data_IF_984496871012
#
_entry.id   IF_984496871012
#
_cell.length_a   1.000
_cell.length_b   1.000
_cell.length_c   1.000
_cell.angle_alpha   90.00
_cell.angle_beta   90.00
_cell.angle_gamma   90.00
#
_symmetry.space_group_name_H-M   'P 1'
#
loop_
_entity.id
_entity.type
_entity.pdbx_description
1 polymer ?
#
# COMPACT_ATOMS: atom_id res chain seq x y z
N UNK A 1 -6.70 4.82 18.25
CA UNK A 1 -5.51 5.40 17.05
C UNK A 1 -4.72 5.68 18.27
N UNK A 2 -3.43 4.84 18.46
CA UNK A 2 -2.53 5.39 19.38
C UNK A 2 -0.92 6.35 19.21
N UNK A 3 -1.51 6.94 17.87
CA UNK A 3 -0.47 7.67 17.33
C UNK A 3 -0.87 9.09 17.82
N UNK A 4 0.05 9.65 18.68
CA UNK A 4 0.09 11.13 18.99
C UNK A 4 0.04 12.31 17.77
N UNK A 5 -1.19 12.70 17.02
CA UNK A 5 -0.86 13.65 15.84
C UNK A 5 -0.64 14.94 16.43
N UNK A 6 -0.72 15.38 17.47
CA UNK A 6 -0.39 16.77 17.84
C UNK A 6 1.17 16.92 18.14
N UNK A 7 2.17 16.00 18.61
CA UNK A 7 3.14 15.52 18.51
C UNK A 7 4.10 15.55 17.11
N UNK A 8 3.29 14.74 16.27
CA UNK A 8 3.90 15.01 14.83
C UNK A 8 3.56 16.17 14.43
N UNK A 9 2.63 16.88 14.34
CA UNK A 9 2.50 17.89 13.73
C UNK A 9 3.20 19.42 14.61
N UNK A 10 3.95 18.96 15.72
CA UNK A 10 4.71 19.85 16.56
C UNK A 10 6.23 19.37 15.74
N UNK A 11 6.53 18.75 15.82
CA UNK A 11 7.30 18.13 15.35
C UNK A 11 7.62 18.63 13.76
N UNK A 12 6.55 18.18 12.96
CA UNK A 12 6.84 18.90 11.59
C UNK A 12 6.57 20.33 11.05
N UNK A 13 6.37 21.00 12.50
CA UNK A 13 6.21 22.51 12.30
C UNK A 13 7.89 23.05 12.86
N UNK A 14 9.02 22.45 13.06
CA UNK A 14 9.75 22.86 12.69
C UNK A 14 10.40 23.29 10.90
N UNK A 15 9.84 22.79 10.17
CA UNK A 15 10.17 22.66 8.54
C UNK A 15 8.27 23.46 8.35
N UNK A 16 9.15 24.96 7.27
CA UNK A 16 8.14 25.99 6.83
C UNK A 16 7.03 24.96 6.27
N UNK A 17 7.69 24.43 4.88
CA UNK A 17 6.56 23.53 3.73
C UNK A 17 5.78 22.42 5.00
N UNK A 18 6.14 21.68 5.65
CA UNK A 18 5.64 20.52 6.68
C UNK A 18 4.70 21.58 7.51
N UNK A 19 5.01 22.24 7.44
CA UNK A 19 4.01 23.63 9.06
C UNK A 19 3.03 23.89 7.88
N UNK A 20 3.05 24.88 6.87
CA UNK A 20 2.01 24.61 5.94
C UNK A 20 1.28 23.83 5.40
N UNK A 21 1.37 22.68 5.20
CA UNK A 21 0.99 21.36 4.70
C UNK A 21 0.05 21.00 6.04
N UNK A 22 0.36 21.01 7.50
CA UNK A 22 0.09 20.58 8.02
C UNK A 22 -1.37 21.39 8.24
N UNK A 23 -1.01 22.53 8.60
CA UNK A 23 -2.11 23.79 8.59
C UNK A 23 -3.30 23.31 7.80
N UNK A 24 -3.12 23.57 6.57
CA UNK A 24 -4.02 23.35 5.21
C UNK A 24 -4.95 21.57 5.69
N UNK A 25 -4.07 20.59 5.64
CA UNK A 25 -4.67 19.56 5.77
C UNK A 25 -4.19 18.23 7.35
N UNK A 26 -4.41 19.24 7.98
CA UNK A 26 -4.58 19.01 9.77
C UNK A 26 -5.26 17.55 10.17
N UNK A 27 -6.19 17.46 9.38
CA UNK A 27 -7.17 15.97 9.61
C UNK A 27 -6.67 14.47 9.04
N UNK A 28 -5.50 14.72 7.99
CA UNK A 28 -5.45 13.41 7.11
C UNK A 28 -4.99 12.11 8.52
N UNK A 29 -5.00 11.47 8.21
CA UNK A 29 -4.29 9.89 8.83
C UNK A 29 -4.76 8.47 8.10
N UNK A 30 -3.50 8.07 8.32
CA UNK A 30 -3.07 6.84 8.07
C UNK A 30 -4.13 5.96 8.15
N UNK A 31 -4.81 5.10 7.46
CA UNK A 31 -5.85 4.32 7.52
C UNK A 31 -4.82 2.65 7.80
N UNK A 32 -5.42 2.07 9.07
CA UNK A 32 -5.33 0.81 8.85
C UNK A 32 -6.25 -0.13 8.24
N UNK A 33 -6.12 -0.78 6.90
CA UNK A 33 -6.60 -1.33 6.33
C UNK A 33 -6.51 -3.12 6.54
N UNK A 34 -6.93 -3.98 6.07
CA UNK A 34 -7.10 -5.57 6.02
C UNK A 34 -5.32 -5.82 5.25
N UNK A 35 -4.86 -6.55 5.53
CA UNK A 35 -4.04 -6.74 4.76
C UNK A 35 -3.36 -7.53 3.55
N UNK A 36 -5.07 -7.88 3.13
CA UNK A 36 -5.19 -8.71 2.04
C UNK A 36 -5.86 -7.97 1.63
N UNK A 37 -6.82 -7.11 1.75
CA UNK A 37 -7.43 -6.32 0.74
C UNK A 37 -6.43 -4.87 0.48
N UNK A 38 -5.55 -4.49 1.63
CA UNK A 38 -4.37 -3.75 1.56
C UNK A 38 -3.77 -4.16 -0.03
N UNK A 39 -3.22 -5.55 0.26
CA UNK A 39 -2.33 -6.03 -1.20
C UNK A 39 -2.50 -6.11 -2.31
N UNK A 40 -4.40 -6.90 -2.64
CA UNK A 40 -5.08 -7.42 -3.98
C UNK A 40 -5.53 -5.98 -4.44
N UNK A 41 -5.96 -4.68 -3.82
CA UNK A 41 -6.05 -3.70 -3.77
C UNK A 41 -5.47 -2.64 -4.66
N UNK A 42 -4.36 -3.12 -4.03
CA UNK A 42 -2.30 -2.33 -4.84
C UNK A 42 -2.30 -3.03 -5.90
N UNK A 43 -2.36 -4.00 -6.22
CA UNK A 43 -2.03 -5.24 -7.03
C UNK A 43 -3.30 -4.70 -8.18
N UNK A 44 -4.42 -4.31 -8.13
CA UNK A 44 -5.68 -3.49 -8.91
C UNK A 44 -5.04 -2.34 -9.48
N UNK A 45 -4.82 -1.77 -8.12
CA UNK A 45 -4.24 0.01 -8.65
C UNK A 45 -2.83 0.11 -9.69
N UNK A 46 -2.68 -0.99 -9.70
CA UNK A 46 -1.03 -0.73 -10.76
C UNK A 46 -1.25 -0.09 -12.42
N UNK A 47 -0.98 0.49 -12.79
CA UNK A 47 -0.97 1.33 -13.92
C UNK A 47 -2.77 1.79 -14.18
N UNK A 48 -3.31 2.37 -13.25
CA UNK A 48 -4.51 2.20 -13.94
C UNK A 48 -5.19 3.82 -13.05
N UNK A 49 -6.42 4.12 -13.21
CA UNK A 49 -6.63 5.25 -12.98
C UNK A 49 -8.25 4.54 -11.75
N UNK A 50 -8.50 5.86 -11.57
CA UNK A 50 -9.22 5.42 -10.05
C UNK A 50 -10.92 5.20 -10.43
N UNK A 51 -11.64 5.71 -11.17
CA UNK A 51 -12.55 4.86 -11.69
C UNK A 51 -12.59 3.46 -12.24
N UNK A 52 -11.36 3.01 -13.11
CA UNK A 52 -11.47 1.44 -13.49
C UNK A 52 -11.19 0.70 -12.04
N UNK A 53 -10.49 1.30 -11.55
CA UNK A 53 -9.97 0.90 -9.55
C UNK A 53 -11.45 -0.05 -9.11
N UNK A 54 -11.84 1.18 -8.88
CA UNK A 54 -13.39 1.15 -8.40
C UNK A 54 -14.44 0.22 -9.02
N UNK A 55 -14.24 0.46 -10.48
CA UNK A 55 -15.10 -0.87 -11.13
C UNK A 55 -14.68 -2.23 -11.09
N UNK A 56 -13.04 -2.53 -10.94
CA UNK A 56 -12.54 -3.75 -10.81
C UNK A 56 -13.45 -4.34 -9.17
N UNK A 57 -12.85 -3.40 -8.61
CA UNK A 57 -13.00 -3.21 -6.64
C UNK A 57 -15.06 -4.03 -6.28
N UNK A 58 -15.52 -3.06 -7.63
CA UNK A 58 -16.85 -3.46 -7.53
C UNK A 58 -17.87 -4.52 -7.95
N UNK A 59 -16.95 -5.05 -9.10
CA UNK A 59 -17.34 -6.22 -9.43
C UNK A 59 -17.23 -7.58 -8.71
N UNK A 60 -15.51 -6.99 -7.85
CA UNK A 60 -15.07 -8.36 -6.70
C UNK A 60 -16.09 -8.18 -5.51
N UNK A 61 -16.56 -7.08 -5.24
CA UNK A 61 -17.53 -7.17 -3.99
C UNK A 61 -18.77 -7.65 -4.65
N UNK A 62 -19.46 -7.34 -5.40
CA UNK A 62 -20.38 -7.69 -5.91
C UNK A 62 -20.69 -9.55 -6.34
N UNK A 63 -19.68 -10.12 -6.40
CA UNK A 63 -19.83 -11.20 -6.87
C UNK A 63 -19.48 -12.50 -5.62
N UNK A 64 -18.78 -11.60 -4.49
CA UNK A 64 -18.42 -12.49 -3.36
C UNK A 64 -19.64 -12.04 -2.21
N UNK A 65 -20.50 -10.68 -2.50
CA UNK A 65 -21.57 -10.26 -1.53
C UNK A 65 -20.67 -9.49 -0.15
N UNK A 66 -19.28 -8.84 -0.54
CA UNK A 66 -18.40 -8.12 0.26
C UNK A 66 -16.74 -8.04 -0.44
N UNK A 67 -16.15 -7.58 0.04
CA UNK A 67 -14.33 -7.93 -0.14
C UNK A 67 -14.19 -9.35 0.39
N UNK A 68 -13.57 -10.16 -0.78
CA UNK A 68 -13.22 -11.29 -0.37
C UNK A 68 -12.07 -11.45 0.13
N UNK A 69 -11.52 -12.66 1.45
CA UNK A 69 -10.45 -13.07 1.93
C UNK A 69 -9.64 -13.70 0.88
N UNK A 70 -8.57 -14.32 1.11
CA UNK A 70 -7.75 -14.99 0.32
C UNK A 70 -7.97 -16.48 0.21
N UNK A 71 -8.61 -16.76 1.08
CA UNK A 71 -9.24 -18.20 1.10
C UNK A 71 -10.71 -18.38 0.52
N UNK A 72 -11.88 -17.09 0.40
CA UNK A 72 -13.34 -17.39 -0.52
C UNK A 72 -12.41 -17.42 -1.35
N UNK A 73 -11.35 -17.08 -2.63
CA UNK A 73 -10.71 -17.20 -3.85
C UNK A 73 -9.64 -18.03 -4.39
N UNK A 74 -9.88 -19.23 -3.70
CA UNK A 74 -8.53 -20.29 -3.38
C UNK A 74 -8.69 -20.96 -4.71
N UNK A 75 -10.18 -20.72 -4.97
CA UNK A 75 -10.10 -21.79 -6.37
C UNK A 75 -10.13 -20.77 -7.52
N UNK A 76 -9.77 -20.02 -7.59
CA UNK A 76 -9.55 -18.66 -8.71
C UNK A 76 -8.65 -18.78 -9.56
N UNK A 77 -9.00 -18.67 -10.97
CA UNK A 77 -7.85 -19.11 -11.96
C UNK A 77 -8.00 -17.32 -12.83
N UNK A 78 -6.80 -17.50 -13.81
CA UNK A 78 -6.91 -16.30 -14.58
C UNK A 78 -8.59 -16.21 -15.34
N UNK A 79 -8.51 -17.12 -15.64
CA UNK A 79 -10.24 -17.16 -17.10
C UNK A 79 -11.08 -17.18 -16.16
N UNK A 80 -11.22 -17.38 -14.87
CA UNK A 80 -12.27 -17.16 -13.46
C UNK A 80 -12.30 -16.02 -13.13
N UNK A 81 -11.11 -15.03 -12.85
CA UNK A 81 -11.33 -13.20 -12.78
C UNK A 81 -11.33 -12.78 -14.26
N UNK A 82 -11.83 -13.09 -15.12
CA UNK A 82 -12.56 -12.62 -16.59
C UNK A 82 -13.47 -11.54 -16.04
N UNK A 83 -14.56 -12.18 -15.50
CA UNK A 83 -15.40 -11.21 -15.07
C UNK A 83 -14.84 -9.83 -14.13
N UNK A 84 -13.72 -9.58 -13.71
CA UNK A 84 -12.45 -8.27 -13.30
C UNK A 84 -13.23 -7.40 -14.45
N UNK A 85 -12.33 -7.94 -15.45
CA UNK A 85 -12.13 -7.15 -16.53
C UNK A 85 -10.61 -6.27 -15.97
N UNK A 86 -10.15 -7.25 -15.22
CA UNK A 86 -8.82 -6.36 -14.20
C UNK A 86 -7.33 -6.43 -15.64
N UNK A 87 -7.51 -7.01 -16.68
CA UNK A 87 -6.42 -7.75 -17.88
C UNK A 87 -5.26 -8.46 -17.38
N UNK A 88 -3.70 -7.72 -16.95
CA UNK A 88 -2.62 -8.14 -16.62
C UNK A 88 -2.86 -8.63 -15.47
N UNK A 89 -3.83 -7.54 -14.81
CA UNK A 89 -3.72 -7.83 -13.20
C UNK A 89 -4.09 -9.14 -12.46
N UNK A 90 -5.07 -10.20 -13.76
CA UNK A 90 -5.94 -11.26 -12.69
C UNK A 90 -4.38 -12.08 -12.55
N UNK A 91 -3.50 -12.29 -13.60
CA UNK A 91 -2.43 -13.44 -13.17
C UNK A 91 -1.25 -13.20 -11.97
N UNK A 92 -1.65 -11.24 -11.65
CA UNK A 92 -0.97 -11.36 -10.45
C UNK A 92 -1.59 -11.00 -8.77
N UNK A 93 -3.08 -11.38 -8.99
CA UNK A 93 -4.35 -11.72 -7.90
C UNK A 93 -3.86 -13.20 -7.98
N UNK A 94 -3.61 -13.90 -8.66
CA UNK A 94 -3.46 -15.34 -8.87
C UNK A 94 -1.93 -16.06 -8.25
N UNK A 95 -1.01 -14.87 -8.30
CA UNK A 95 -0.11 -15.55 -7.54
C UNK A 95 -0.12 -14.99 -6.91
N UNK A 96 -0.53 -14.05 -6.12
CA UNK A 96 -0.87 -13.65 -4.67
C UNK A 96 -2.17 -14.70 -3.88
N UNK A 97 -2.65 -15.07 -4.28
CA UNK A 97 -3.95 -15.90 -3.45
C UNK A 97 -2.93 -17.38 -3.20
N UNK A 98 -2.22 -17.70 -4.60
CA UNK A 98 -1.17 -18.52 -4.02
C UNK A 98 -0.37 -18.52 -2.96
N UNK A 99 0.41 -17.44 -3.01
CA UNK A 99 1.28 -17.51 -2.49
C UNK A 99 0.82 -17.62 -0.41
N UNK A 100 0.06 -16.38 -0.70
CA UNK A 100 -0.39 -16.47 0.75
C UNK A 100 -1.16 -17.62 1.42
N UNK A 101 -2.04 -18.72 0.65
CA UNK A 101 -2.49 -19.95 1.18
C UNK A 101 -1.55 -20.52 1.23
N UNK A 102 -0.48 -20.85 0.87
CA UNK A 102 0.74 -21.61 0.62
C UNK A 102 1.30 -21.39 1.79
N UNK A 103 1.12 -20.06 2.75
CA UNK A 103 2.14 -19.39 3.25
C UNK A 103 3.57 -19.36 3.19
N UNK A 104 3.98 -19.20 1.65
CA UNK A 104 4.92 -18.51 1.49
C UNK A 104 4.97 -16.93 1.67
N UNK A 105 4.12 -16.08 1.48
CA UNK A 105 3.63 -15.15 2.09
C UNK A 105 3.11 -14.99 3.69
N UNK A 106 3.78 -14.93 4.84
CA UNK A 106 3.01 -15.17 5.58
C UNK A 106 3.26 -14.03 6.94
N UNK A 107 1.51 -13.23 6.87
CA UNK A 107 1.70 -12.06 7.55
C UNK A 107 2.05 -11.61 8.90
N UNK A 108 2.29 -12.38 9.64
CA UNK A 108 2.46 -12.87 10.95
C UNK A 108 4.19 -13.09 10.96
N UNK A 109 4.57 -12.81 9.96
CA UNK A 109 6.15 -13.17 9.74
C UNK A 109 6.32 -11.78 9.31
N UNK A 110 5.61 -10.88 8.24
CA UNK A 110 5.84 -9.91 7.55
C UNK A 110 5.21 -8.71 8.89
N UNK A 111 4.57 -8.76 9.55
CA UNK A 111 4.56 -8.14 11.26
C UNK A 111 5.44 -7.69 11.88
N UNK A 112 6.45 -8.35 11.58
CA UNK A 112 7.57 -8.69 12.98
C UNK A 112 9.24 -8.50 12.05
N UNK A 113 8.89 -8.58 10.78
CA UNK A 113 10.13 -8.56 10.21
C UNK A 113 10.52 -6.86 9.95
N UNK A 114 11.96 -6.72 9.54
CA UNK A 114 12.30 -5.26 9.46
C UNK A 114 11.74 -4.74 8.03
N UNK A 115 11.64 -3.51 8.00
CA UNK A 115 10.99 -3.09 6.85
C UNK A 115 11.48 -3.68 5.30
N UNK A 116 12.64 -3.39 5.20
CA UNK A 116 13.19 -3.96 4.06
C UNK A 116 13.15 -5.73 3.74
N UNK A 117 13.04 -6.06 4.47
CA UNK A 117 12.89 -7.76 4.17
C UNK A 117 11.40 -8.37 4.34
N UNK A 118 10.16 -7.22 4.92
CA UNK A 118 9.10 -7.21 4.87
C UNK A 118 8.96 -6.59 3.28
N UNK A 119 9.73 -5.76 3.13
CA UNK A 119 9.42 -5.18 1.32
C UNK A 119 10.06 -6.28 0.48
N UNK A 120 10.80 -6.86 0.86
CA UNK A 120 11.73 -7.38 -0.28
C UNK A 120 10.88 -9.19 -0.28
N UNK A 121 10.38 -9.42 0.55
CA UNK A 121 8.80 -11.06 0.88
C UNK A 121 8.14 -10.51 0.38
N UNK A 122 7.49 -9.07 0.16
CA UNK A 122 6.33 -9.13 -0.66
C UNK A 122 6.19 -9.15 -1.88
N UNK A 123 7.90 -8.50 -2.24
CA UNK A 123 8.21 -8.16 -3.86
C UNK A 123 8.43 -9.74 -4.43
N UNK A 124 8.28 -11.05 -4.09
CA UNK A 124 8.04 -12.08 -4.02
C UNK A 124 7.02 -12.27 -5.06
N UNK A 125 5.57 -11.72 -4.47
CA UNK A 125 4.62 -11.92 -5.61
C UNK A 125 4.72 -11.31 -6.74
N UNK A 126 4.31 -11.79 -8.13
CA UNK A 126 4.51 -11.18 -9.18
C UNK A 126 3.80 -10.34 -9.35
N UNK A 127 4.51 -9.26 -10.28
CA UNK A 127 4.44 -7.70 -10.33
C UNK A 127 3.95 -6.75 -9.29
N UNK A 128 4.82 -7.43 -8.30
CA UNK A 128 4.32 -6.50 -6.58
C UNK A 128 5.91 -5.93 -6.78
N UNK A 129 5.82 -4.74 -7.40
CA UNK A 129 7.47 -3.72 -6.75
C UNK A 129 7.67 -2.89 -5.74
N UNK A 130 8.40 -2.51 -5.45
CA UNK A 130 8.63 -1.34 -4.40
C UNK A 130 7.39 -0.51 -3.94
N UNK A 131 7.02 0.27 -4.73
CA UNK A 131 5.88 0.62 -4.87
C UNK A 131 4.93 0.00 -4.19
N UNK A 132 4.33 -1.14 -5.01
CA UNK A 132 3.22 -1.65 -4.17
C UNK A 132 3.22 -2.26 -2.72
N UNK A 133 4.17 -2.77 -2.75
CA UNK A 133 5.19 -3.37 -1.23
C UNK A 133 4.89 -2.76 -0.27
N UNK A 134 5.52 -1.03 -0.24
CA UNK A 134 5.35 -0.09 0.43
C UNK A 134 4.00 0.62 1.09
N UNK A 135 3.22 0.39 -0.14
CA UNK A 135 1.89 0.88 0.06
C UNK A 135 1.12 -0.27 0.83
N UNK A 136 1.28 -1.39 0.52
CA UNK A 136 0.58 -2.68 1.41
C UNK A 136 0.99 -2.49 2.47
N UNK A 137 2.56 -2.41 2.80
CA UNK A 137 3.26 -2.27 4.65
C UNK A 137 2.47 -1.06 5.11
N UNK A 138 3.13 -0.05 4.40
CA UNK A 138 1.94 1.21 4.94
C UNK A 138 0.39 1.05 5.57
N UNK A 139 -0.34 0.73 4.52
CA UNK A 139 -1.24 0.19 4.92
C UNK A 139 -2.16 -0.84 5.64
N UNK A 140 -1.43 -1.89 5.20
CA UNK A 140 -2.24 -3.00 5.32
C UNK A 140 -1.51 -3.66 6.90
N UNK A 141 0.21 -3.35 7.16
CA UNK A 141 0.42 -4.09 8.37
C UNK A 141 0.89 -2.84 9.02
N UNK A 142 0.63 -1.37 8.65
CA UNK A 142 0.75 -0.08 9.64
C UNK A 142 2.04 -0.35 9.90
N UNK A 143 3.05 -0.13 8.61
CA UNK A 143 4.66 -0.30 9.04
C UNK A 143 4.80 1.48 8.38
N UNK A 144 4.45 2.35 9.88
CA UNK A 144 5.28 3.62 9.43
C UNK A 144 6.25 4.14 8.74
N UNK A 145 6.95 3.19 8.39
CA UNK A 145 8.19 3.38 8.24
C UNK A 145 8.03 3.65 6.46
N UNK A 146 7.30 2.47 6.23
CA UNK A 146 7.36 2.54 4.75
C UNK A 146 6.70 3.99 4.19
N UNK A 147 7.66 4.16 3.28
CA UNK A 147 7.10 5.64 1.99
C UNK A 147 6.83 5.25 0.44
N UNK A 148 5.71 4.63 0.73
CA UNK A 148 5.26 4.70 -1.51
C UNK A 148 5.25 5.98 -2.47
N UNK A 149 6.87 5.96 -2.74
CA UNK A 149 7.52 6.91 -4.26
C UNK A 149 6.85 6.46 -5.19
N UNK A 150 5.07 7.42 -5.06
CA UNK A 150 4.57 7.25 -6.73
C UNK A 150 5.03 8.74 -7.41
N UNK A 151 4.47 8.64 -8.68
CA UNK A 151 4.68 9.97 -9.76
C UNK A 151 4.36 10.88 -9.09
N UNK A 152 3.61 11.54 -7.99
CA UNK A 152 3.16 12.75 -7.01
C UNK A 152 4.51 13.01 -6.28
N UNK A 153 4.80 11.72 -5.70
CA UNK A 153 5.70 12.07 -4.37
C UNK A 153 6.89 12.49 -4.75
N UNK A 154 7.15 11.59 -6.11
CA UNK A 154 9.04 12.40 -6.38
C UNK A 154 8.77 13.68 -6.77
N UNK A 155 7.60 14.07 -7.73
CA UNK A 155 7.61 15.61 -8.03
C UNK A 155 7.84 16.48 -6.74
N UNK A 156 6.87 16.36 -6.03
CA UNK A 156 7.04 16.64 -4.83
C UNK A 156 8.41 17.26 -4.10
N UNK A 157 9.08 15.91 -3.84
CA UNK A 157 10.73 15.47 -3.71
C UNK A 157 11.11 16.67 -3.97
N UNK A 158 11.45 16.06 -5.49
CA UNK A 158 12.29 16.97 -6.46
C UNK A 158 12.25 18.48 -6.16
N UNK A 159 10.92 18.64 -6.44
CA UNK A 159 10.60 20.56 -6.34
C UNK A 159 10.62 20.78 -4.70
N UNK A 160 10.70 20.37 -3.89
CA UNK A 160 10.39 21.12 -2.33
C UNK A 160 11.71 20.87 -1.29
N UNK A 161 12.43 19.24 -1.96
CA UNK A 161 13.36 18.58 -1.03
C UNK A 161 14.29 18.16 -1.83
N UNK A 162 15.09 18.70 -2.69
CA UNK A 162 16.05 18.64 -3.66
C UNK A 162 17.22 17.78 -3.36
N UNK A 163 17.46 18.24 -1.87
CA UNK A 163 18.55 17.87 -1.26
C UNK A 163 18.39 16.92 0.25
N UNK A 164 17.40 16.11 -0.01
CA UNK A 164 16.49 15.39 0.65
C UNK A 164 15.83 15.88 1.87
N UNK A 165 14.84 14.75 2.54
CA UNK A 165 13.75 15.24 3.46
C UNK A 165 14.08 16.11 5.16
N UNK A 166 13.80 16.83 5.35
CA UNK A 166 14.27 17.56 6.87
C UNK A 166 14.38 16.50 7.66
N UNK A 167 15.63 16.47 8.79
CA UNK A 167 15.15 15.70 9.92
C UNK A 167 14.21 15.53 10.36
N UNK A 168 13.44 16.34 10.54
CA UNK A 168 12.16 16.20 11.31
C UNK A 168 11.25 15.11 11.19
N UNK A 169 11.30 14.63 9.92
CA UNK A 169 10.62 13.31 9.11
C UNK A 169 11.41 12.16 9.37
N UNK A 170 11.50 11.53 10.05
CA UNK A 170 11.86 10.18 10.81
C UNK A 170 11.33 8.92 10.15
N UNK A 171 12.04 7.70 9.70
CA UNK A 171 11.65 6.99 9.19
C UNK A 171 11.66 6.58 7.59
N UNK A 172 12.34 8.05 6.84
CA UNK A 172 12.56 8.02 5.31
C UNK A 172 13.82 8.72 5.12
N UNK A 173 15.00 7.71 5.56
CA UNK A 173 15.88 7.99 6.16
C UNK A 173 16.41 6.96 4.78
N UNK A 174 17.60 7.22 3.87
CA UNK A 174 17.75 6.22 2.55
C UNK A 174 16.83 6.63 1.18
N UNK A 175 15.82 8.11 1.15
CA UNK A 175 15.06 8.57 0.08
C UNK A 175 16.21 9.39 -0.70
#
# INVERSE_FOLDING_TARGET
LNTDYGELKRRFSENETLSKACSFAGGIRILRQDSWEALSSFIISQNNNIPRIKGIIGRLCEHYSGYPSAEDMADETIDSLAYLRSGFRAKYLVDAIEKVLSGEIDYQKIKEMPLDDARNELMKIKGVGPKVADCTLLFGFYKTDAFPKDVWVKRVLAQWYPNGLPSCVKGVEGI
#
